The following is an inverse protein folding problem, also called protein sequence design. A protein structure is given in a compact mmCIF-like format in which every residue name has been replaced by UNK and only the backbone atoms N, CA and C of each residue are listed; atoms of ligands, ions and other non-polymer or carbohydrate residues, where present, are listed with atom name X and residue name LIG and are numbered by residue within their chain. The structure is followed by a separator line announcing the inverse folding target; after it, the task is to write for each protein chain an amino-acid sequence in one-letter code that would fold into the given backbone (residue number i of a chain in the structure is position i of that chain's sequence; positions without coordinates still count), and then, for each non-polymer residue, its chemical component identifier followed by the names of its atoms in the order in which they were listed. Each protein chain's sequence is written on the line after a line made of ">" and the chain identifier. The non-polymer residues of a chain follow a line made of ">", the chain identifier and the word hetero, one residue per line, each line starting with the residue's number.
data_IF_687503483705
#
_entry.id   IF_687503483705
#
_cell.length_a   1.000
_cell.length_b   1.000
_cell.length_c   1.000
_cell.angle_alpha   90.00
_cell.angle_beta   90.00
_cell.angle_gamma   90.00
#
_symmetry.space_group_name_H-M   'P 1'
#
loop_
_entity.id
_entity.type
_entity.pdbx_description
1 polymer ?
#
# COMPACT_ATOMS: atom_id res chain seq x y z
N UNK A 1 -3.77 0.71 -35.34
CA UNK A 1 -3.45 0.78 -34.05
C UNK A 1 -3.05 -0.48 -32.56
N UNK A 2 -1.62 -0.04 -32.70
CA UNK A 2 -0.92 -1.11 -31.99
C UNK A 2 -1.32 -1.17 -30.75
N UNK A 3 -2.05 -2.37 -30.24
CA UNK A 3 -2.34 -3.05 -29.07
C UNK A 3 -1.31 -3.60 -28.38
N UNK A 4 -0.62 -3.46 -27.47
CA UNK A 4 0.38 -3.83 -26.96
C UNK A 4 -0.47 -5.06 -25.56
N UNK A 5 0.14 -6.42 -25.80
CA UNK A 5 -0.88 -7.66 -25.83
C UNK A 5 -0.66 -7.52 -24.29
N UNK A 6 0.18 -6.85 -23.59
CA UNK A 6 0.55 -7.32 -22.60
C UNK A 6 0.43 -5.92 -20.68
N UNK A 7 -0.66 -5.16 -21.89
CA UNK A 7 -0.72 -4.17 -21.24
C UNK A 7 -1.30 -4.40 -19.43
N UNK A 8 -2.40 -5.26 -19.03
CA UNK A 8 -3.03 -6.12 -18.46
C UNK A 8 -2.07 -6.24 -17.38
N UNK A 9 -1.16 -7.39 -17.68
CA UNK A 9 -0.31 -7.96 -17.14
C UNK A 9 0.60 -6.84 -16.49
N UNK A 10 1.30 -6.25 -17.10
CA UNK A 10 2.22 -4.70 -16.69
C UNK A 10 1.39 -4.35 -15.56
N UNK A 11 0.28 -3.91 -15.72
CA UNK A 11 -0.85 -2.90 -14.69
C UNK A 11 -0.87 -3.74 -13.08
N UNK A 12 -1.21 -5.49 -13.14
CA UNK A 12 -1.32 -6.23 -12.34
C UNK A 12 0.15 -6.11 -11.54
N UNK A 13 1.14 -6.58 -12.20
CA UNK A 13 2.36 -6.37 -11.73
C UNK A 13 2.84 -5.31 -11.30
N UNK A 14 2.71 -3.98 -11.48
CA UNK A 14 2.82 -2.75 -11.05
C UNK A 14 2.48 -3.06 -9.67
N UNK A 15 0.83 -3.41 -9.49
CA UNK A 15 -0.21 -2.70 -8.42
C UNK A 15 0.42 -3.92 -7.53
N UNK A 16 0.81 -5.44 -7.85
CA UNK A 16 1.12 -5.91 -6.98
C UNK A 16 1.98 -5.48 -6.22
N UNK A 17 3.41 -4.65 -6.94
CA UNK A 17 4.67 -4.07 -5.91
C UNK A 17 4.40 -2.97 -5.31
N UNK A 18 3.34 -1.92 -5.73
CA UNK A 18 2.95 -1.30 -4.87
C UNK A 18 2.06 -1.48 -4.05
N UNK A 19 1.24 -2.31 -3.71
CA UNK A 19 0.70 -3.39 -2.71
C UNK A 19 1.48 -3.94 -1.62
N UNK A 20 2.48 -4.64 -2.01
CA UNK A 20 3.68 -5.16 -0.85
C UNK A 20 4.43 -3.36 -0.35
N UNK A 21 4.74 -3.21 -1.41
CA UNK A 21 5.38 -1.61 -0.47
C UNK A 21 5.14 -0.72 0.43
N UNK A 22 3.67 -0.79 0.10
CA UNK A 22 2.74 -0.13 1.14
C UNK A 22 2.86 -0.93 2.68
N UNK A 23 2.86 -2.63 2.50
CA UNK A 23 2.52 -3.60 3.44
C UNK A 23 4.13 -3.33 4.25
N UNK A 24 4.96 -3.20 3.49
CA UNK A 24 6.34 -2.99 4.06
C UNK A 24 6.19 -1.21 4.70
N UNK A 25 5.66 -0.39 4.39
CA UNK A 25 5.60 0.62 4.97
C UNK A 25 4.63 0.78 6.06
N UNK A 26 3.86 0.32 6.13
CA UNK A 26 2.64 0.17 7.33
C UNK A 26 2.66 -1.41 8.47
N UNK A 27 3.69 -2.34 7.73
CA UNK A 27 3.79 -3.40 8.92
C UNK A 27 4.01 -2.96 10.15
N UNK A 28 4.86 -1.96 10.63
CA UNK A 28 4.90 -1.33 12.22
C UNK A 28 3.54 -1.00 12.47
N UNK A 29 2.76 -0.50 11.57
CA UNK A 29 1.50 -0.51 12.45
C UNK A 29 0.22 -1.58 12.38
N UNK A 30 0.72 -2.46 11.80
CA UNK A 30 0.07 -3.61 11.89
C UNK A 30 0.51 -4.70 13.06
N UNK A 31 1.71 -4.40 13.47
CA UNK A 31 2.27 -4.79 14.76
C UNK A 31 3.17 -5.70 14.46
N UNK A 32 3.73 -5.58 12.59
CA UNK A 32 4.86 -6.40 12.33
C UNK A 32 5.95 -5.50 12.33
N UNK A 33 6.57 -6.11 12.99
CA UNK A 33 8.21 -5.32 13.34
C UNK A 33 8.95 -4.72 12.52
N UNK A 34 8.92 -3.36 11.81
CA UNK A 34 9.79 -3.05 10.48
C UNK A 34 11.02 -2.20 10.98
N UNK A 35 12.66 -2.99 10.53
CA UNK A 35 13.48 -2.35 11.03
C UNK A 35 14.18 -0.91 10.21
N UNK A 36 13.44 -0.74 9.55
CA UNK A 36 13.04 0.52 8.50
C UNK A 36 12.19 1.25 8.93
N UNK A 37 11.31 1.54 9.67
CA UNK A 37 10.41 1.94 9.62
C UNK A 37 10.55 3.28 9.90
N UNK A 38 11.47 3.88 10.75
CA UNK A 38 11.96 4.55 11.06
C UNK A 38 12.59 5.92 9.68
N UNK A 39 13.17 5.34 8.66
CA UNK A 39 13.58 5.94 7.54
C UNK A 39 12.41 6.39 6.31
N UNK A 40 11.26 5.27 6.63
CA UNK A 40 10.18 5.13 5.40
C UNK A 40 9.44 6.13 6.18
N UNK A 41 9.33 7.09 7.56
CA UNK A 41 8.32 8.18 8.03
C UNK A 41 7.91 8.93 6.91
N UNK A 42 9.56 9.57 6.53
CA UNK A 42 9.15 10.73 5.76
C UNK A 42 8.12 10.39 4.01
N UNK A 43 7.89 9.36 4.12
CA UNK A 43 7.23 8.78 2.99
C UNK A 43 5.20 8.82 3.46
N UNK A 44 5.24 9.03 4.46
CA UNK A 44 3.71 9.18 4.68
C UNK A 44 3.02 9.82 4.58
N UNK A 45 3.49 11.18 3.79
CA UNK A 45 2.39 12.50 3.56
C UNK A 45 1.77 11.94 1.59
N UNK A 46 3.21 11.40 1.04
CA UNK A 46 2.84 10.75 -0.11
C UNK A 46 1.92 9.57 0.07
N UNK A 47 1.91 8.86 0.42
CA UNK A 47 1.45 7.38 0.42
C UNK A 47 -0.28 7.34 1.08
N UNK A 48 -0.34 8.00 2.01
CA UNK A 48 -1.57 8.34 3.21
C UNK A 48 -2.84 8.65 2.21
N UNK A 49 -3.00 9.00 1.02
CA UNK A 49 -3.85 9.02 0.02
C UNK A 49 -4.27 7.59 -0.55
N UNK A 50 -3.39 6.76 -0.35
CA UNK A 50 -3.66 5.70 -1.37
C UNK A 50 -3.88 4.47 -0.20
N UNK A 51 -3.73 4.89 1.11
CA UNK A 51 -3.73 3.58 2.25
C UNK A 51 -5.80 3.20 2.04
N UNK A 52 -6.79 4.31 1.74
CA UNK A 52 -7.90 3.25 1.68
C UNK A 52 -8.07 2.55 0.31
N UNK A 53 -7.76 3.20 -0.64
CA UNK A 53 -8.23 2.04 -1.81
C UNK A 53 -6.82 0.39 -1.32
N UNK A 54 -5.35 0.99 -0.54
CA UNK A 54 -4.91 -0.30 -0.63
C UNK A 54 -5.29 -1.55 0.83
N UNK A 55 -5.77 -0.56 1.62
CA UNK A 55 -6.64 -1.76 3.14
C UNK A 55 -7.72 -2.34 2.19
N UNK A 56 -8.31 -1.93 1.76
CA UNK A 56 -9.75 -2.41 1.15
C UNK A 56 -9.17 -3.45 0.25
N UNK A 57 -8.15 -3.34 -0.81
CA UNK A 57 -7.67 -4.44 -1.83
C UNK A 57 -6.53 -5.63 -0.97
N UNK A 58 -6.32 -5.25 0.45
CA UNK A 58 -6.13 -6.15 0.83
C UNK A 58 -6.97 -6.82 2.01
N UNK A 59 -8.61 -6.89 1.88
CA UNK A 59 -9.66 -7.23 2.22
C UNK A 59 -9.77 -7.14 3.57
N UNK A 60 -9.36 -6.16 4.17
CA UNK A 60 -9.62 -5.35 5.46
C UNK A 60 -10.91 -4.73 5.44
N UNK A 61 -11.94 -4.88 6.42
CA UNK A 61 -12.93 -4.34 6.64
C UNK A 61 -13.41 -2.84 7.07
N UNK A 62 -12.04 -2.59 7.95
CA UNK A 62 -11.93 -1.48 8.84
C UNK A 62 -10.12 -1.07 8.41
N UNK A 63 -10.26 0.22 8.69
CA UNK A 63 -8.87 0.75 8.62
C UNK A 63 -7.97 -0.06 9.75
N UNK A 64 -6.70 -0.72 9.90
CA UNK A 64 -6.08 -1.17 11.18
C UNK A 64 -5.50 -0.20 12.00
N UNK A 65 -5.56 1.41 11.23
CA UNK A 65 -4.63 2.33 11.95
C UNK A 65 -5.81 3.07 12.72
N UNK A 66 -5.13 3.24 14.06
CA UNK A 66 -6.06 3.50 15.30
C UNK A 66 -5.84 5.57 14.90
N UNK A 67 -4.41 5.59 14.70
CA UNK A 67 -4.07 7.40 13.98
C UNK A 67 -5.22 7.67 13.38
N UNK A 68 -4.90 7.25 12.33
CA UNK A 68 -5.97 7.22 10.64
C UNK A 68 -7.18 6.76 10.46
N UNK A 69 -8.02 8.28 10.29
CA UNK A 69 -9.37 8.13 10.21
C UNK A 69 -9.64 7.62 8.86
N UNK A 70 -9.68 6.25 8.75
CA UNK A 70 -9.98 5.60 7.52
C UNK A 70 -11.25 4.86 7.41
N UNK A 71 -12.24 5.36 6.85
CA UNK A 71 -13.21 4.69 6.98
C UNK A 71 -14.11 5.27 8.19
#
# INVERSE_FOLDING_TARGET
>A
MLSLPHKQEVARELRDEDDLFLLLVYSDMLGIPNPAFYYTLELYPHIVEKFHDWHLRMGMEKSPLDGIRCC
#
